data_IF_302561968258
#
_entry.id   IF_302561968258
#
_cell.length_a   1.000
_cell.length_b   1.000
_cell.length_c   1.000
_cell.angle_alpha   90.00
_cell.angle_beta   90.00
_cell.angle_gamma   90.00
#
_symmetry.space_group_name_H-M   'P 1'
#
loop_
_entity.id
_entity.type
_entity.pdbx_description
1 polymer ?
#
# COMPACT_ATOMS: atom_id res chain seq x y z
N UNK A 1 8.31 -2.51 11.67
CA UNK A 1 7.18 -3.01 11.64
C UNK A 1 6.44 -4.12 10.15
N UNK A 2 5.46 -5.01 10.76
CA UNK A 2 5.36 -6.27 9.36
C UNK A 2 4.29 -5.18 8.59
N UNK A 3 3.80 -4.86 7.35
CA UNK A 3 2.82 -4.39 6.39
C UNK A 3 2.68 -5.04 5.04
N UNK A 4 2.03 -4.30 4.68
CA UNK A 4 1.77 -4.54 3.07
C UNK A 4 2.16 -3.88 1.89
N UNK A 5 2.15 -3.98 0.98
CA UNK A 5 2.42 -2.74 -0.07
C UNK A 5 1.84 -3.13 -1.49
N UNK A 6 0.81 -2.46 -2.02
CA UNK A 6 0.24 -2.34 -3.26
C UNK A 6 1.18 -1.07 -4.33
N UNK A 7 1.05 -1.56 -5.32
CA UNK A 7 1.49 -0.32 -6.32
C UNK A 7 0.53 0.61 -7.20
N UNK A 8 1.18 1.53 -7.19
CA UNK A 8 0.05 2.68 -8.08
C UNK A 8 1.29 3.54 -9.10
N UNK A 9 0.53 4.19 -10.32
CA UNK A 9 1.75 5.18 -11.01
C UNK A 9 1.02 6.21 -11.00
N UNK A 10 1.59 7.28 -9.96
CA UNK A 10 1.39 8.69 -9.20
C UNK A 10 1.44 9.51 -10.38
N UNK A 11 1.83 9.25 -12.24
CA UNK A 11 1.79 10.02 -12.67
C UNK A 11 0.70 10.20 -13.13
N UNK A 12 -0.17 8.98 -13.42
CA UNK A 12 -1.78 9.11 -13.96
C UNK A 12 -2.69 10.16 -13.25
N UNK A 13 -2.28 10.37 -11.93
CA UNK A 13 -2.98 11.29 -11.28
C UNK A 13 -2.82 13.06 -11.38
N UNK A 14 -3.94 13.47 -10.93
CA UNK A 14 -4.09 14.78 -11.04
C UNK A 14 -3.72 15.68 -10.13
N UNK A 15 -3.43 14.65 -8.90
CA UNK A 15 -2.62 15.75 -7.61
C UNK A 15 -2.87 14.39 -6.58
N UNK A 16 -2.20 14.68 -5.52
CA UNK A 16 -2.10 13.86 -4.36
C UNK A 16 -2.79 14.36 -3.22
N UNK A 17 -3.09 14.08 -1.75
CA UNK A 17 -3.99 14.27 -0.87
C UNK A 17 -2.48 15.27 0.50
N UNK A 18 -1.53 15.20 0.22
CA UNK A 18 -0.23 15.83 0.60
C UNK A 18 -0.10 17.26 0.06
N UNK A 19 -0.72 18.38 0.48
CA UNK A 19 -0.06 19.34 -0.11
C UNK A 19 1.65 19.62 0.07
N UNK A 20 1.51 20.72 -1.55
CA UNK A 20 2.97 20.76 -1.55
C UNK A 20 3.82 19.57 -2.19
N UNK A 21 3.42 18.32 -2.22
CA UNK A 21 3.79 17.18 -3.01
C UNK A 21 2.91 17.21 -4.52
N UNK A 22 3.96 16.91 -5.43
CA UNK A 22 3.47 16.66 -6.69
C UNK A 22 2.84 15.00 -7.03
N UNK A 23 2.30 14.31 -7.86
CA UNK A 23 1.73 13.24 -8.05
C UNK A 23 2.95 13.10 -9.40
N UNK A 24 3.82 12.29 -9.16
CA UNK A 24 5.01 11.46 -9.49
C UNK A 24 5.62 10.32 -8.51
N UNK A 25 6.29 9.84 -9.51
CA UNK A 25 6.81 8.02 -8.66
C UNK A 25 8.23 8.69 -7.91
N UNK A 26 8.60 9.80 -8.17
CA UNK A 26 10.00 9.96 -7.47
C UNK A 26 9.67 11.48 -6.51
N UNK A 27 10.46 11.62 -5.50
CA UNK A 27 10.46 12.70 -4.71
C UNK A 27 12.20 13.15 -4.61
N UNK A 28 12.81 12.88 -5.85
CA UNK A 28 14.39 13.01 -5.87
C UNK A 28 14.93 12.10 -4.45
N UNK A 29 16.33 12.04 -4.62
CA UNK A 29 17.35 11.41 -3.84
C UNK A 29 17.05 9.53 -4.08
N UNK A 30 16.69 9.35 -4.53
CA UNK A 30 16.23 7.79 -4.61
C UNK A 30 14.92 7.63 -3.97
N UNK A 31 14.32 8.33 -3.83
CA UNK A 31 13.15 8.32 -2.51
C UNK A 31 11.77 7.91 -3.75
N UNK A 32 11.20 7.03 -3.33
CA UNK A 32 9.72 6.87 -4.01
C UNK A 32 8.47 7.35 -3.09
N UNK A 33 7.74 7.59 -4.10
CA UNK A 33 6.34 8.14 -3.25
C UNK A 33 5.62 7.14 -3.52
N UNK A 34 4.51 7.40 -2.47
CA UNK A 34 4.06 6.53 -1.47
C UNK A 34 2.84 7.55 -0.85
N UNK A 35 1.40 6.47 -0.58
CA UNK A 35 0.42 6.81 0.36
C UNK A 35 0.11 5.78 1.31
N UNK A 36 -0.26 6.36 2.52
CA UNK A 36 -0.67 5.47 3.53
C UNK A 36 -1.84 5.05 3.95
N UNK A 37 -2.07 4.26 3.87
CA UNK A 37 -3.94 3.66 4.29
C UNK A 37 -4.45 4.34 5.75
N UNK A 38 -5.13 4.83 6.17
CA UNK A 38 -5.77 6.03 6.91
C UNK A 38 -6.31 4.82 8.69
N UNK A 39 -6.50 3.33 8.13
CA UNK A 39 -5.99 2.65 8.61
C UNK A 39 -5.12 1.69 9.63
N UNK A 40 -3.91 2.11 8.99
CA UNK A 40 -2.68 1.68 9.41
C UNK A 40 -2.57 2.25 10.53
N UNK A 41 -1.95 1.57 11.58
CA UNK A 41 -0.78 1.40 12.82
C UNK A 41 -0.32 2.58 12.58
N UNK A 42 0.65 3.00 11.95
CA UNK A 42 1.19 4.24 11.42
C UNK A 42 0.93 5.63 11.42
N UNK A 43 -0.38 5.19 11.24
CA UNK A 43 -1.38 7.02 10.90
C UNK A 43 -1.32 7.45 11.99
N UNK A 44 -0.97 8.73 12.21
CA UNK A 44 -0.89 9.67 13.17
C UNK A 44 -2.21 11.05 12.55
N UNK A 45 -2.81 11.12 13.26
CA UNK A 45 -4.13 12.63 12.89
C UNK A 45 -5.45 11.80 12.74
N UNK A 46 -6.32 12.73 12.28
CA UNK A 46 -7.63 11.96 12.45
C UNK A 46 -8.27 11.21 10.86
N UNK A 47 -8.49 10.61 11.10
CA UNK A 47 -8.68 9.49 9.91
C UNK A 47 -9.71 10.25 8.83
N UNK A 48 -9.54 9.93 7.19
CA UNK A 48 -10.03 10.29 6.40
C UNK A 48 -12.09 9.82 6.55
N UNK A 49 -12.59 11.30 6.89
CA UNK A 49 -14.64 11.46 6.85
C UNK A 49 -14.76 10.81 5.08
N UNK A 50 -15.75 9.49 5.61
CA UNK A 50 -16.45 9.07 4.79
C UNK A 50 -17.54 7.99 5.03
N UNK A 51 -18.70 7.80 3.84
CA UNK A 51 -18.88 6.36 4.30
C UNK A 51 -19.25 5.79 2.93
N UNK A 52 -19.23 4.40 3.21
CA UNK A 52 -19.35 3.37 2.14
C UNK A 52 -20.26 3.22 1.84
N UNK A 53 -20.50 3.45 0.52
CA UNK A 53 -22.00 3.11 -0.17
C UNK A 53 -21.59 2.56 -1.62
N UNK A 54 -22.31 1.50 -1.35
CA UNK A 54 -22.45 0.50 -2.95
C UNK A 54 -22.79 1.26 -4.31
N UNK A 55 -23.64 1.96 -3.71
CA UNK A 55 -24.37 3.00 -4.92
C UNK A 55 -23.23 3.42 -5.94
N UNK A 56 -22.15 4.21 -5.22
CA UNK A 56 -21.11 4.81 -6.13
C UNK A 56 -19.87 3.56 -6.68
N UNK A 57 -20.70 2.57 -6.89
CA UNK A 57 -19.56 1.50 -7.33
C UNK A 57 -19.90 1.08 -8.72
N UNK A 58 -20.90 2.52 -9.18
CA UNK A 58 -21.73 2.01 -10.60
C UNK A 58 -21.18 1.69 -12.01
N UNK A 59 -19.67 1.07 -11.69
CA UNK A 59 -18.76 1.09 -12.93
C UNK A 59 -17.11 1.24 -13.02
N UNK A 60 -17.06 1.34 -11.63
CA UNK A 60 -15.77 1.72 -11.02
C UNK A 60 -15.81 3.35 -10.68
N UNK A 61 -16.19 4.03 -9.88
CA UNK A 61 -16.73 4.97 -9.08
C UNK A 61 -15.18 5.92 -8.85
N UNK A 62 -15.01 7.08 -9.59
CA UNK A 62 -13.68 7.91 -9.23
C UNK A 62 -14.87 8.95 -7.81
N UNK A 63 -14.53 9.72 -7.44
CA UNK A 63 -14.41 10.24 -5.97
C UNK A 63 -15.83 11.16 -6.40
N UNK A 64 -16.85 11.28 -5.56
CA UNK A 64 -17.95 11.99 -5.68
C UNK A 64 -17.82 13.27 -4.45
N UNK A 65 -17.28 12.41 -3.20
CA UNK A 65 -17.05 13.48 -2.05
C UNK A 65 -16.50 12.96 -1.02
N UNK A 66 -14.47 12.66 -1.16
CA UNK A 66 -13.96 12.49 -0.25
C UNK A 66 -13.18 13.99 0.21
N UNK A 67 -12.83 14.16 1.22
CA UNK A 67 -12.19 15.38 1.45
C UNK A 67 -11.05 14.45 2.33
N UNK A 68 -10.11 15.02 1.71
CA UNK A 68 -8.69 14.44 1.98
C UNK A 68 -7.68 14.41 3.22
N UNK A 69 -7.02 14.13 3.23
CA UNK A 69 -6.56 13.83 4.72
C UNK A 69 -5.44 15.01 5.20
N UNK A 70 -5.79 15.18 6.83
CA UNK A 70 -4.82 16.29 7.65
C UNK A 70 -3.87 15.96 7.47
N UNK A 71 -2.40 17.10 7.42
CA UNK A 71 -0.92 17.02 7.17
C UNK A 71 -0.06 16.35 7.89
N UNK A 72 -0.55 15.25 8.81
CA UNK A 72 0.72 15.39 9.91
C UNK A 72 1.52 13.68 9.48
N UNK A 73 1.13 13.36 8.27
CA UNK A 73 1.61 12.17 8.12
C UNK A 73 2.21 12.83 6.87
N UNK A 74 1.92 13.68 6.18
CA UNK A 74 2.76 14.36 4.96
C UNK A 74 4.30 14.69 4.90
N UNK A 75 4.95 13.74 4.28
CA UNK A 75 6.62 14.27 4.21
C UNK A 75 7.39 13.32 5.20
N UNK A 76 6.61 12.35 5.48
CA UNK A 76 7.32 11.39 6.30
C UNK A 76 7.79 10.59 5.52
N UNK A 77 9.52 9.74 6.06
CA UNK A 77 10.06 8.98 5.33
C UNK A 77 9.73 7.75 5.71
N UNK A 78 10.17 6.05 5.54
CA UNK A 78 10.03 5.12 5.81
C UNK A 78 11.04 4.08 4.92
N UNK A 79 11.80 3.20 5.51
CA UNK A 79 12.49 2.26 5.14
C UNK A 79 11.31 1.06 4.71
N UNK A 80 11.66 1.00 3.27
CA UNK A 80 10.97 -0.18 3.09
C UNK A 80 11.47 -1.99 2.85
N UNK A 81 11.27 -2.90 2.51
CA UNK A 81 11.91 -4.40 2.47
C UNK A 81 10.73 -5.33 2.25
N UNK A 82 11.24 -6.14 1.25
CA UNK A 82 10.32 -6.97 0.84
C UNK A 82 10.77 -8.26 1.47
N UNK A 83 9.49 -8.58 1.93
CA UNK A 83 9.63 -9.90 3.18
C UNK A 83 9.23 -11.13 3.10
N UNK A 84 9.86 -12.19 2.82
CA UNK A 84 8.93 -13.69 2.93
C UNK A 84 8.46 -14.21 4.51
N UNK A 85 8.06 -14.64 4.19
CA UNK A 85 7.01 -15.20 5.16
C UNK A 85 7.09 -16.70 5.83
N UNK A 86 7.21 -17.08 6.95
CA UNK A 86 7.60 -18.17 7.47
C UNK A 86 6.49 -19.21 7.67
N UNK A 87 5.79 -20.09 6.63
CA UNK A 87 4.87 -20.87 6.94
C UNK A 87 4.95 -21.80 8.37
N UNK A 88 4.56 -21.56 9.27
CA UNK A 88 4.82 -22.43 10.24
C UNK A 88 3.25 -23.91 10.35
N UNK A 89 3.11 -24.20 8.88
CA UNK A 89 2.61 -25.36 8.83
C UNK A 89 3.73 -26.74 9.22
N UNK A 90 3.28 -27.43 10.46
CA UNK A 90 4.04 -28.14 10.69
C UNK A 90 3.70 -29.51 9.87
N UNK A 91 4.23 -30.18 9.59
CA UNK A 91 4.38 -31.79 9.28
C UNK A 91 5.83 -31.54 9.08
N UNK A 92 6.68 -32.92 9.92
CA UNK A 92 7.90 -33.20 9.77
C UNK A 92 8.20 -34.04 8.83
N UNK A 93 8.88 -33.36 7.91
CA UNK A 93 9.70 -34.07 6.95
C UNK A 93 10.56 -32.91 5.65
N UNK A 94 11.28 -32.26 5.57
CA UNK A 94 12.27 -31.88 4.89
C UNK A 94 11.25 -30.81 3.96
N UNK A 95 10.89 -29.67 3.74
CA UNK A 95 10.57 -28.80 3.47
C UNK A 95 10.52 -27.53 4.13
N UNK A 96 11.44 -26.76 4.12
CA UNK A 96 11.36 -25.13 4.80
C UNK A 96 10.11 -24.43 3.60
N UNK A 97 9.29 -24.38 3.24
CA UNK A 97 8.16 -23.49 2.77
C UNK A 97 8.27 -22.45 3.18
N UNK A 98 9.46 -21.32 3.28
CA UNK A 98 9.50 -19.65 2.98
C UNK A 98 8.18 -19.53 2.32
N UNK A 99 7.33 -19.51 2.87
CA UNK A 99 6.28 -18.84 1.89
C UNK A 99 6.58 -17.28 1.29
N UNK A 100 6.07 -17.14 0.14
CA UNK A 100 6.53 -16.51 -1.10
C UNK A 100 6.34 -14.80 -0.17
N UNK A 101 7.04 -13.90 -0.67
CA UNK A 101 7.15 -12.32 -0.09
C UNK A 101 5.60 -11.92 -1.66
N UNK A 102 5.19 -12.66 -1.90
CA UNK A 102 3.75 -12.30 -2.85
C UNK A 102 2.70 -12.01 -2.02
N UNK A 103 1.84 -11.10 -1.66
CA UNK A 103 -0.01 -11.64 -1.35
C UNK A 103 -0.39 -12.14 -2.41
N UNK A 104 -0.48 -11.86 -3.53
CA UNK A 104 -1.50 -12.40 -4.28
C UNK A 104 -0.88 -14.21 -4.69
N UNK A 105 -0.37 -14.82 -4.05
CA UNK A 105 0.03 -16.10 -4.50
C UNK A 105 0.80 -16.48 -5.46
N UNK A 106 1.98 -16.08 -6.11
CA UNK A 106 2.47 -15.87 -7.02
C UNK A 106 4.12 -16.95 -7.17
N UNK A 107 3.99 -17.52 -6.85
CA UNK A 107 5.14 -18.88 -7.05
C UNK A 107 6.29 -19.04 -7.90
N UNK A 108 6.45 -18.08 -8.35
CA UNK A 108 7.92 -17.50 -9.12
C UNK A 108 8.14 -16.23 -8.80
N UNK A 109 9.25 -15.81 -8.76
CA UNK A 109 10.22 -14.57 -8.11
C UNK A 109 10.70 -14.64 -7.06
N UNK A 110 10.89 -13.57 -6.60
CA UNK A 110 11.89 -13.61 -5.24
C UNK A 110 11.66 -11.86 -4.87
N UNK A 111 11.72 -12.09 -3.18
CA UNK A 111 12.57 -10.55 -2.52
C UNK A 111 13.82 -10.21 -3.14
N UNK A 112 14.00 -8.80 -3.85
CA UNK A 112 15.60 -8.68 -4.14
C UNK A 112 16.37 -8.89 -2.85
N UNK A 113 15.82 -8.39 -1.30
CA UNK A 113 16.29 -8.13 -0.49
C UNK A 113 16.59 -6.96 -0.02
N UNK A 114 17.06 -5.98 -0.96
CA UNK A 114 17.40 -4.27 -0.89
C UNK A 114 16.36 -4.09 -0.29
N UNK A 115 16.46 -2.85 0.51
CA UNK A 115 15.89 -1.98 1.28
C UNK A 115 15.65 -0.52 0.20
N UNK A 116 14.25 -0.18 0.09
CA UNK A 116 13.93 1.40 -0.50
C UNK A 116 13.58 2.27 0.45
N UNK A 117 13.89 3.74 0.24
CA UNK A 117 12.93 4.90 0.76
C UNK A 117 11.90 4.88 -0.10
N UNK A 118 10.57 5.30 1.18
CA UNK A 118 9.56 5.86 0.55
C UNK A 118 9.07 6.75 1.43
N UNK A 119 8.19 8.30 0.99
CA UNK A 119 7.73 9.35 1.45
C UNK A 119 6.42 9.18 1.22
N UNK A 120 5.43 9.59 2.40
CA UNK A 120 4.29 9.59 2.10
C UNK A 120 4.11 11.18 1.17
N UNK A 121 3.50 10.96 0.32
CA UNK A 121 2.85 12.11 -0.11
C UNK A 121 1.22 11.84 -0.71
N UNK A 122 0.71 11.28 0.08
CA UNK A 122 -0.50 10.86 -0.54
C UNK A 122 -1.46 10.03 0.94
N UNK A 123 -2.60 9.84 0.53
CA UNK A 123 -3.41 9.26 1.61
C UNK A 123 -4.09 7.66 0.98
N UNK A 124 -4.09 6.90 1.85
CA UNK A 124 -5.42 5.60 0.85
C UNK A 124 -6.42 5.29 1.79
N UNK A 125 -7.38 6.00 1.60
CA UNK A 125 -8.32 6.36 2.44
C UNK A 125 -9.39 4.73 2.72
N UNK A 126 -9.52 4.37 3.58
CA UNK A 126 -10.45 3.56 3.59
C UNK A 126 -12.17 3.66 3.16
N UNK A 127 -12.41 4.98 3.55
CA UNK A 127 -13.80 5.55 2.79
C UNK A 127 -13.85 5.90 1.74
N UNK A 128 -13.22 5.91 1.05
CA UNK A 128 -13.08 6.12 -0.14
C UNK A 128 -13.51 5.41 -1.37
N UNK A 129 -14.37 5.65 -2.42
CA UNK A 129 -14.88 4.84 -3.42
C UNK A 129 -13.87 3.66 -4.25
N UNK A 130 -12.69 4.98 -4.42
CA UNK A 130 -11.71 3.98 -5.44
C UNK A 130 -10.33 2.87 -4.41
N UNK A 131 -10.96 3.38 -3.42
CA UNK A 131 -10.98 1.74 -2.21
C UNK A 131 -11.47 0.66 -2.17
N UNK A 132 -13.03 1.05 -1.31
CA UNK A 132 -13.91 -0.20 -0.51
C UNK A 132 -14.97 -0.66 -2.30
N UNK A 133 -14.38 -0.29 -3.26
CA UNK A 133 -15.22 -0.37 -4.41
C UNK A 133 -14.53 -1.78 -4.91
N UNK A 134 -12.90 -1.39 -4.89
CA UNK A 134 -12.41 -2.91 -5.26
C UNK A 134 -12.37 -4.09 -4.33
N UNK A 135 -12.96 -4.18 -2.82
CA UNK A 135 -13.17 -5.76 -2.17
C UNK A 135 -14.05 -6.23 -2.49
N UNK A 136 -14.41 -7.55 -2.21
CA UNK A 136 -15.36 -8.43 -2.53
C UNK A 136 -17.06 -7.87 -1.89
N UNK A 137 -16.55 -7.46 -0.85
CA UNK A 137 -18.11 -6.25 -0.45
C UNK A 137 -18.79 -5.70 -0.82
N UNK A 138 -18.44 -5.08 -1.91
CA UNK A 138 -18.40 -3.90 -3.13
C UNK A 138 -18.57 -4.44 -4.57
N UNK A 139 -18.34 -6.06 -4.42
CA UNK A 139 -18.55 -6.85 -6.27
C UNK A 139 -16.98 -6.53 -6.71
N UNK A 140 -16.03 -5.76 -5.96
CA UNK A 140 -14.51 -6.41 -6.30
C UNK A 140 -14.22 -7.50 -6.61
N UNK A 141 -12.56 -7.89 -6.43
CA UNK A 141 -11.81 -8.81 -6.42
C UNK A 141 -10.57 -8.84 -5.80
N UNK A 142 -10.32 -7.53 -4.80
CA UNK A 142 -9.31 -7.08 -4.23
C UNK A 142 -9.40 -7.69 -3.26
N UNK A 143 -8.25 -8.29 -2.31
CA UNK A 143 -8.47 -8.41 -0.84
C UNK A 143 -8.55 -7.03 0.22
N UNK A 144 -9.18 -7.32 1.35
CA UNK A 144 -9.43 -5.97 1.92
C UNK A 144 -8.29 -5.38 2.60
N UNK A 145 -7.19 -6.42 2.67
CA UNK A 145 -5.59 -6.13 3.02
C UNK A 145 -4.53 -5.21 1.86
N UNK A 146 -5.11 -5.58 0.72
CA UNK A 146 -4.65 -5.06 -0.50
C UNK A 146 -5.41 -3.68 -0.97
N UNK A 147 -6.77 -3.35 -0.32
CA UNK A 147 -7.47 -1.76 -0.94
C UNK A 147 -7.63 -1.02 0.12
N UNK A 148 -6.71 -0.83 1.09
CA UNK A 148 -6.25 0.24 2.22
C UNK A 148 -7.44 -0.15 3.45
N UNK A 149 -8.15 -1.23 3.44
CA UNK A 149 -9.40 -1.46 3.98
C UNK A 149 -9.28 -1.98 5.05
N UNK A 150 -8.13 -3.12 5.51
CA UNK A 150 -7.94 -3.64 6.69
C UNK A 150 -7.57 -2.82 7.77
N UNK A 151 -8.15 -2.79 8.92
CA UNK A 151 -8.26 -2.31 9.79
C UNK A 151 -6.98 -3.37 10.49
N UNK A 152 -5.93 -2.36 11.34
CA UNK A 152 -4.89 -3.03 12.31
C UNK A 152 -3.71 -3.04 11.00
N UNK A 153 -3.82 -3.44 9.93
CA UNK A 153 -2.73 -3.77 8.77
C UNK A 153 -2.07 -2.38 8.36
N UNK A 154 -0.36 -1.90 8.57
CA UNK A 154 0.35 -1.64 8.06
C UNK A 154 0.24 -1.63 6.47
N UNK A 155 -0.35 -0.53 6.02
CA UNK A 155 -0.28 -0.36 4.13
C UNK A 155 0.12 0.68 3.45
N UNK A 156 1.22 0.57 2.83
CA UNK A 156 1.56 1.21 1.60
C UNK A 156 0.89 1.24 0.21
N UNK A 157 0.62 2.11 -0.32
CA UNK A 157 0.33 2.06 -2.36
C UNK A 157 1.80 3.03 -2.60
N UNK A 158 2.78 1.81 -3.08
CA UNK A 158 4.05 2.25 -3.42
C UNK A 158 3.91 2.85 -4.77
N UNK A 159 4.80 3.82 -5.17
CA UNK A 159 4.80 4.16 -6.70
C UNK A 159 5.26 2.70 -7.49
N UNK A 160 4.87 2.32 -8.75
CA UNK A 160 5.04 1.13 -9.37
C UNK A 160 6.37 1.02 -9.58
N UNK A 161 7.72 1.90 -9.97
CA UNK A 161 8.57 2.28 -10.19
C UNK A 161 9.78 1.53 -9.02
N UNK A 162 9.43 1.79 -8.14
CA UNK A 162 9.90 1.29 -6.62
C UNK A 162 9.68 -0.69 -6.60
N UNK A 163 8.70 -1.20 -7.70
CA UNK A 163 8.08 -2.49 -7.41
C UNK A 163 9.25 -3.76 -7.83
N UNK A 164 10.26 -3.10 -9.08
CA UNK A 164 11.60 -3.84 -9.30
C UNK A 164 13.14 -3.67 -8.50
N UNK A 165 12.42 -3.06 -7.66
CA UNK A 165 14.12 -2.42 -6.88
C UNK A 165 13.26 -3.47 -5.72
N UNK A 166 12.29 -3.73 -4.70
CA UNK A 166 11.94 -4.70 -3.94
C UNK A 166 11.52 -6.07 -3.94
N UNK A 167 11.42 -6.26 -5.74
CA UNK A 167 11.33 -7.50 -6.00
C UNK A 167 10.85 -7.74 -6.97
N UNK A 168 10.80 -8.82 -7.82
CA UNK A 168 10.94 -9.46 -9.24
C UNK A 168 8.91 -10.09 -9.43
N UNK A 169 8.30 -10.14 -8.36
CA UNK A 169 7.07 -10.50 -8.14
C UNK A 169 6.12 -9.81 -8.69
N UNK A 170 4.99 -9.76 -9.26
CA UNK A 170 3.85 -9.09 -10.31
C UNK A 170 2.72 -8.29 -9.20
N UNK A 171 2.52 -9.15 -8.13
CA UNK A 171 1.36 -8.98 -7.36
C UNK A 171 2.07 -7.98 -6.08
N UNK A 172 1.20 -7.85 -5.03
CA UNK A 172 1.42 -7.04 -4.14
C UNK A 172 2.48 -7.92 -3.16
N UNK A 173 3.00 -7.12 -2.35
CA UNK A 173 4.27 -7.60 -1.37
C UNK A 173 3.96 -7.65 -0.10
N UNK A 174 4.54 -8.81 1.14
CA UNK A 174 4.25 -8.26 2.13
C UNK A 174 5.73 -7.95 2.54
N UNK A 175 5.62 -6.87 3.27
CA UNK A 175 6.92 -5.90 3.61
C UNK A 175 7.23 -5.87 5.23
N UNK A 176 8.26 -5.51 5.21
CA UNK A 176 8.94 -4.81 6.55
C UNK A 176 9.00 -3.19 6.45
N UNK A 177 8.66 -2.25 7.16
CA UNK A 177 8.36 -0.75 7.18
C UNK A 177 9.24 -0.42 8.62
N UNK A 178 9.89 0.24 8.22
CA UNK A 178 10.92 1.30 9.59
C UNK A 178 10.93 2.57 9.51
N UNK A 179 10.24 3.40 10.06
CA UNK A 179 10.49 4.99 9.81
C UNK A 179 12.25 5.24 9.88
N UNK A 180 12.18 6.62 9.10
CA UNK A 180 13.32 6.95 8.76
C UNK A 180 13.42 8.17 8.34
N UNK A 181 14.86 8.77 8.34
CA UNK A 181 14.64 10.53 8.17
C UNK A 181 14.73 10.43 6.23
N UNK A 182 14.03 11.60 6.16
CA UNK A 182 14.10 12.17 4.88
C UNK A 182 15.61 12.41 4.65
#
# INVERSE_FOLDING_TARGET
>A
VAGVTTFNDYTTQSGVACAGFSPVNSQGGGIFSAAMADLSPLWVGSRCTGSMNAANCNGRGACVNCVGPDELVCGTCFNVKCKYFLSTATSSLCSQYLGTGSLDGETSGACSGATIKVKIIDACPATHPANYCKIPAFGGTIPNDEACEASGTNALDIATTARGALSSFKGNLRIDIESTSC
#
